data_IF_891835944927
#
_entry.id   IF_891835944927
#
_cell.length_a   1.000
_cell.length_b   1.000
_cell.length_c   1.000
_cell.angle_alpha   90.00
_cell.angle_beta   90.00
_cell.angle_gamma   90.00
#
_symmetry.space_group_name_H-M   'P 1'
#
loop_
_entity.id
_entity.type
_entity.pdbx_description
1 polymer ?
#
# COMPACT_ATOMS: atom_id res chain seq x y z
N UNK A 1 -41.57 64.06 1.21
CA UNK A 1 -41.45 63.20 2.38
C UNK A 1 -40.45 62.27 2.60
N UNK A 2 -39.32 62.48 3.36
CA UNK A 2 -38.39 61.33 3.53
C UNK A 2 -38.75 59.23 4.19
N UNK A 3 -38.98 59.03 3.31
CA UNK A 3 -39.71 58.04 3.30
C UNK A 3 -38.44 56.93 4.03
N UNK A 4 -37.62 57.61 5.11
CA UNK A 4 -36.19 57.08 5.63
C UNK A 4 -37.28 56.43 7.28
N UNK A 5 -37.42 55.18 7.65
CA UNK A 5 -37.80 54.50 8.96
C UNK A 5 -36.55 55.40 9.66
N UNK A 6 -36.91 56.05 11.17
CA UNK A 6 -36.15 56.86 12.15
C UNK A 6 -36.84 56.66 13.78
N UNK A 7 -35.92 56.15 14.43
CA UNK A 7 -35.92 55.85 15.56
C UNK A 7 -35.81 57.09 16.12
N UNK A 8 -36.72 57.67 16.88
CA UNK A 8 -36.16 58.81 18.46
C UNK A 8 -35.85 58.09 19.16
N UNK A 9 -35.20 58.66 19.65
CA UNK A 9 -34.31 58.10 21.30
C UNK A 9 -35.08 59.00 22.12
N UNK A 10 -35.54 59.14 23.89
CA UNK A 10 -36.43 60.12 24.53
C UNK A 10 -35.39 59.76 25.52
N UNK A 11 -35.15 61.04 26.65
CA UNK A 11 -34.66 60.69 28.10
C UNK A 11 -36.00 60.21 28.84
N UNK A 12 -35.53 60.04 29.51
CA UNK A 12 -36.74 59.48 31.20
C UNK A 12 -37.86 60.63 31.51
N UNK A 13 -37.32 62.10 30.80
CA UNK A 13 -38.79 62.80 31.01
C UNK A 13 -39.21 62.70 29.77
N UNK A 14 -39.29 61.97 28.17
CA UNK A 14 -40.08 62.44 26.68
C UNK A 14 -39.50 63.02 26.70
N UNK A 15 -38.18 63.75 26.37
CA UNK A 15 -38.23 64.51 25.38
C UNK A 15 -36.91 63.90 24.60
N UNK A 16 -37.05 64.09 23.45
CA UNK A 16 -36.09 63.80 22.00
C UNK A 16 -34.77 64.16 22.40
N UNK A 17 -33.79 63.00 22.88
CA UNK A 17 -32.26 63.26 22.51
C UNK A 17 -31.87 63.17 21.16
N UNK A 18 -32.29 61.94 20.72
CA UNK A 18 -31.32 61.76 19.26
C UNK A 18 -32.43 61.22 18.30
N UNK A 19 -32.36 61.83 17.19
CA UNK A 19 -33.16 60.96 15.63
C UNK A 19 -32.17 60.26 15.07
N UNK A 20 -32.30 58.73 14.96
CA UNK A 20 -31.41 57.75 14.53
C UNK A 20 -31.96 57.72 13.33
N UNK A 21 -31.15 57.24 12.33
CA UNK A 21 -31.89 56.96 10.41
C UNK A 21 -31.46 55.64 10.16
N UNK A 22 -31.78 55.18 9.51
CA UNK A 22 -31.50 53.64 8.82
C UNK A 22 -29.83 53.07 8.50
N UNK A 23 -29.38 54.74 8.02
CA UNK A 23 -27.96 54.53 8.04
C UNK A 23 -26.92 54.33 9.58
N UNK A 24 -27.54 54.64 10.43
CA UNK A 24 -26.84 54.62 11.80
C UNK A 24 -27.14 53.86 12.66
N UNK A 25 -28.29 52.85 12.33
CA UNK A 25 -28.49 51.58 12.53
C UNK A 25 -28.25 50.29 11.93
N UNK A 26 -28.52 50.46 10.88
CA UNK A 26 -28.07 49.36 10.06
C UNK A 26 -26.34 49.55 9.70
N UNK A 27 -25.68 48.46 9.92
CA UNK A 27 -24.29 48.22 9.29
C UNK A 27 -24.07 47.84 7.99
N UNK A 28 -23.25 48.37 7.62
CA UNK A 28 -22.97 48.09 5.42
C UNK A 28 -22.76 46.68 5.66
N UNK A 29 -22.71 46.17 4.62
CA UNK A 29 -22.06 44.48 4.22
C UNK A 29 -20.43 44.37 4.61
N UNK A 30 -19.95 45.87 4.29
CA UNK A 30 -18.47 45.63 4.32
C UNK A 30 -18.55 45.93 6.05
N UNK A 31 -19.19 46.25 6.55
CA UNK A 31 -18.91 46.64 8.45
C UNK A 31 -19.10 45.49 8.90
N UNK A 32 -20.22 44.66 8.45
CA UNK A 32 -20.91 43.31 9.02
C UNK A 32 -19.63 42.11 8.35
N UNK A 33 -19.67 42.15 7.54
CA UNK A 33 -18.16 41.49 6.87
C UNK A 33 -16.73 41.79 7.80
N UNK A 34 -15.93 43.10 7.88
CA UNK A 34 -15.16 43.33 8.77
C UNK A 34 -15.67 42.85 10.19
N UNK A 35 -16.34 42.73 11.06
CA UNK A 35 -16.98 42.48 12.03
C UNK A 35 -16.84 40.88 12.33
N UNK A 36 -17.70 39.76 11.21
CA UNK A 36 -17.87 38.87 10.86
C UNK A 36 -16.31 38.08 10.77
N UNK A 37 -15.00 39.00 10.19
CA UNK A 37 -13.73 38.37 9.80
C UNK A 37 -13.42 38.54 11.20
N UNK A 38 -12.76 39.92 11.95
CA UNK A 38 -12.49 40.11 13.05
C UNK A 38 -13.15 39.19 14.53
N UNK A 39 -14.21 38.54 14.29
CA UNK A 39 -14.66 37.71 15.28
C UNK A 39 -13.60 36.60 15.53
N UNK A 40 -12.52 36.66 15.27
CA UNK A 40 -11.34 35.46 15.90
C UNK A 40 -11.26 34.05 14.95
N UNK A 41 -12.53 33.84 14.12
CA UNK A 41 -12.45 32.50 13.15
C UNK A 41 -11.54 32.39 11.94
N UNK A 42 -11.18 33.45 11.59
CA UNK A 42 -10.63 33.39 10.27
C UNK A 42 -9.22 34.30 10.28
N UNK A 43 -8.98 35.27 11.50
CA UNK A 43 -7.93 35.64 11.12
C UNK A 43 -6.12 35.27 11.89
N UNK A 44 -6.97 34.43 12.66
CA UNK A 44 -5.68 33.75 13.26
C UNK A 44 -4.59 32.60 12.68
N UNK A 45 -3.56 33.18 12.39
CA UNK A 45 -2.13 31.83 11.82
C UNK A 45 -2.27 30.64 12.68
N UNK A 46 -3.01 30.58 13.65
CA UNK A 46 -3.50 29.06 14.75
C UNK A 46 -4.58 28.28 13.85
N UNK A 47 -5.35 28.67 12.89
CA UNK A 47 -6.29 27.53 12.37
C UNK A 47 -5.90 27.36 10.92
N UNK A 48 -6.11 26.09 11.04
CA UNK A 48 -6.04 25.62 9.05
C UNK A 48 -6.99 25.93 8.80
N UNK A 49 -6.85 26.43 7.69
CA UNK A 49 -8.34 26.98 6.39
C UNK A 49 -8.28 26.05 5.18
N UNK A 50 -9.78 26.06 5.16
CA UNK A 50 -10.01 25.23 4.03
C UNK A 50 -9.47 25.11 2.42
N UNK A 51 -9.48 26.06 2.34
CA UNK A 51 -8.25 26.99 1.21
C UNK A 51 -6.89 26.32 1.07
N UNK A 52 -6.47 25.83 2.51
CA UNK A 52 -5.06 25.10 2.12
C UNK A 52 -3.92 26.15 2.43
N UNK A 53 -4.48 27.23 2.59
CA UNK A 53 -3.46 28.52 2.42
C UNK A 53 -2.29 29.16 4.04
N UNK A 54 -2.57 28.11 4.49
CA UNK A 54 -2.24 28.13 6.22
C UNK A 54 -1.70 26.46 6.26
N UNK A 55 0.30 26.73 6.14
CA UNK A 55 0.99 25.77 6.35
C UNK A 55 0.70 24.96 8.00
N UNK A 56 0.78 23.49 7.66
CA UNK A 56 1.10 22.70 9.06
C UNK A 56 2.76 22.95 9.41
N UNK A 57 3.00 23.81 10.34
CA UNK A 57 4.20 23.73 11.10
C UNK A 57 5.17 22.96 12.06
N UNK A 58 4.08 21.80 12.50
CA UNK A 58 4.45 21.08 13.13
C UNK A 58 3.44 19.73 12.83
N UNK A 59 3.58 18.30 13.88
CA UNK A 59 3.01 17.54 13.64
C UNK A 59 1.59 17.75 14.72
N UNK A 60 0.41 17.22 13.73
CA UNK A 60 -0.50 16.95 14.01
C UNK A 60 -1.26 15.75 14.90
N UNK A 61 -1.81 15.64 16.16
CA UNK A 61 -2.50 14.38 16.56
C UNK A 61 -4.19 15.01 16.40
N UNK A 62 -4.22 13.74 16.36
CA UNK A 62 -5.53 13.36 14.85
C UNK A 62 -6.23 12.83 16.32
N UNK A 63 -5.98 12.59 17.70
CA UNK A 63 -6.95 12.39 18.89
C UNK A 63 -6.69 10.38 19.04
N UNK A 64 -5.94 10.39 18.30
CA UNK A 64 -5.80 8.26 18.76
C UNK A 64 -6.48 7.03 17.45
N UNK A 65 -7.73 7.87 18.17
CA UNK A 65 -9.43 6.63 17.53
C UNK A 65 -9.93 7.48 16.14
N UNK A 66 -9.67 9.06 15.74
CA UNK A 66 -10.22 9.82 14.68
C UNK A 66 -9.39 9.27 13.41
N UNK A 67 -10.07 9.60 12.73
CA UNK A 67 -9.43 9.29 10.99
C UNK A 67 -9.58 10.35 10.33
N UNK A 68 -8.37 10.55 8.96
CA UNK A 68 -8.74 11.31 7.89
C UNK A 68 -9.89 10.18 7.00
N UNK A 69 -10.54 10.87 6.67
CA UNK A 69 -11.48 10.25 6.03
C UNK A 69 -11.46 10.92 4.37
N UNK A 70 -12.07 10.03 3.38
CA UNK A 70 -11.83 10.88 1.76
C UNK A 70 -10.73 11.33 1.51
N UNK A 71 -9.64 10.26 2.15
CA UNK A 71 -8.66 10.41 1.04
C UNK A 71 -8.12 9.50 -0.42
N UNK A 72 -8.30 10.63 -1.38
CA UNK A 72 -8.14 9.79 -2.65
C UNK A 72 -7.12 8.54 -2.74
N UNK A 73 -6.80 8.31 -3.96
CA UNK A 73 -5.55 7.38 -4.25
C UNK A 73 -4.78 8.28 -4.60
N UNK A 74 -3.27 7.99 -4.07
CA UNK A 74 -2.02 9.02 -4.27
C UNK A 74 -1.29 8.79 -5.88
N UNK A 75 -1.61 9.43 -6.27
CA UNK A 75 -0.98 9.95 -7.43
C UNK A 75 0.38 10.28 -7.94
N UNK A 76 1.13 10.26 -6.82
CA UNK A 76 2.49 11.11 -6.48
C UNK A 76 3.01 10.29 -5.26
N UNK A 77 4.26 10.14 -5.24
CA UNK A 77 4.95 9.68 -4.01
C UNK A 77 4.71 10.17 -2.62
N UNK A 78 4.59 11.82 -2.75
CA UNK A 78 4.33 12.73 -1.82
C UNK A 78 2.79 12.98 -1.08
N UNK A 79 1.93 12.17 -2.04
CA UNK A 79 0.61 12.40 -1.28
C UNK A 79 0.32 11.21 0.05
N UNK A 80 -0.44 11.84 0.56
CA UNK A 80 -0.98 10.73 2.12
C UNK A 80 -1.28 9.78 0.75
N UNK A 81 -1.72 8.52 1.29
CA UNK A 81 -2.26 7.28 1.12
C UNK A 81 -3.44 7.00 1.91
N UNK A 82 -4.33 6.04 1.67
CA UNK A 82 -5.21 5.34 2.26
C UNK A 82 -4.23 4.28 3.14
N UNK A 83 -4.66 3.20 4.17
CA UNK A 83 -4.39 1.93 4.37
C UNK A 83 -4.58 1.20 3.89
N UNK A 84 -5.86 0.75 2.60
CA UNK A 84 -6.16 0.33 2.19
C UNK A 84 -5.00 -0.22 0.93
N UNK A 85 -4.39 1.30 0.05
CA UNK A 85 -3.21 1.53 -0.68
C UNK A 85 -2.20 0.44 -0.59
N UNK A 86 -1.79 1.03 1.17
CA UNK A 86 -0.26 0.61 1.72
C UNK A 86 -0.18 -0.73 1.73
N UNK A 87 -1.19 -1.50 1.72
CA UNK A 87 -1.60 -2.97 2.86
C UNK A 87 -1.56 -3.78 1.54
N UNK A 88 -1.81 -3.30 0.36
CA UNK A 88 -2.49 -3.89 -1.09
C UNK A 88 -1.13 -4.08 -2.07
N UNK A 89 -0.32 -3.71 -1.69
CA UNK A 89 1.30 -3.96 -2.25
C UNK A 89 2.13 -4.41 -1.37
N UNK A 90 3.11 -4.99 -2.20
CA UNK A 90 4.42 -5.40 -1.62
C UNK A 90 4.88 -4.54 -2.42
N UNK A 91 6.07 -3.22 -1.72
CA UNK A 91 6.89 -2.39 -2.95
C UNK A 91 7.97 -3.20 -3.53
N UNK A 92 7.86 -2.41 -5.01
CA UNK A 92 8.95 -3.09 -6.15
C UNK A 92 10.46 -3.38 -5.64
N UNK A 93 10.93 -2.38 -4.55
CA UNK A 93 12.29 -2.61 -3.82
C UNK A 93 12.08 -2.25 -2.71
N UNK A 94 13.07 -3.52 -2.29
CA UNK A 94 13.53 -3.16 -0.51
C UNK A 94 12.12 -3.60 0.89
N UNK A 95 11.57 -3.78 -0.04
CA UNK A 95 10.39 -4.51 1.06
C UNK A 95 11.39 -6.35 1.66
N UNK A 96 11.30 -6.27 2.63
CA UNK A 96 11.86 -7.41 3.23
C UNK A 96 10.63 -7.35 4.35
N UNK A 97 10.43 -8.88 3.34
CA UNK A 97 9.37 -9.76 4.22
C UNK A 97 9.88 -10.10 5.17
N UNK A 98 9.68 -10.30 6.77
CA UNK A 98 10.48 -9.98 8.00
C UNK A 98 9.60 -11.74 8.14
N UNK A 99 8.46 -11.92 7.90
CA UNK A 99 7.31 -13.56 8.30
C UNK A 99 7.22 -13.67 6.93
N UNK A 100 6.48 -15.28 7.13
CA UNK A 100 6.38 -16.27 6.21
C UNK A 100 5.32 -15.99 5.28
N UNK A 101 5.52 -15.76 3.67
CA UNK A 101 5.00 -15.51 2.98
C UNK A 101 3.73 -16.55 2.22
N UNK A 102 2.31 -16.13 2.83
CA UNK A 102 1.54 -17.41 2.40
C UNK A 102 0.84 -17.12 1.18
N UNK A 103 0.72 -17.89 0.26
CA UNK A 103 -0.09 -17.79 -0.64
C UNK A 103 -1.71 -18.98 -0.68
N UNK A 104 -2.71 -18.75 -0.64
CA UNK A 104 -3.74 -19.38 -0.73
C UNK A 104 -4.39 -20.43 -1.73
N UNK A 105 -4.89 -20.64 -1.10
CA UNK A 105 -6.02 -21.67 -2.79
C UNK A 105 -4.53 -22.30 -4.21
N UNK A 106 -3.44 -23.14 -3.40
CA UNK A 106 -2.83 -23.15 -4.51
C UNK A 106 -2.33 -22.10 -5.75
N UNK A 107 -2.24 -20.68 -5.20
CA UNK A 107 -1.69 -19.86 -5.85
C UNK A 107 -0.30 -20.01 -5.84
N UNK A 108 0.40 -19.19 -7.33
CA UNK A 108 1.52 -19.81 -7.60
C UNK A 108 2.67 -17.95 -7.44
N UNK A 109 3.79 -18.39 -7.22
CA UNK A 109 4.78 -17.38 -7.51
C UNK A 109 4.96 -17.57 -8.50
N UNK A 110 4.99 -16.40 -9.82
CA UNK A 110 5.47 -16.11 -10.72
C UNK A 110 6.46 -15.34 -11.36
N UNK A 111 7.92 -15.58 -11.76
CA UNK A 111 8.74 -14.95 -12.33
C UNK A 111 8.30 -14.79 -13.63
N UNK A 112 8.27 -13.31 -13.96
CA UNK A 112 8.13 -12.91 -15.26
C UNK A 112 9.34 -12.88 -16.59
N UNK A 113 9.31 -13.16 -17.30
CA UNK A 113 10.49 -12.76 -18.40
C UNK A 113 10.58 -10.91 -18.43
N UNK A 114 11.64 -11.17 -18.74
CA UNK A 114 11.95 -9.46 -19.25
C UNK A 114 11.13 -8.15 -19.92
N UNK A 115 10.05 -8.91 -20.63
CA UNK A 115 8.91 -8.36 -21.02
C UNK A 115 7.50 -8.58 -20.42
N UNK A 116 7.34 -9.29 -19.81
CA UNK A 116 6.49 -9.78 -18.81
C UNK A 116 5.31 -10.47 -20.01
N UNK A 117 5.50 -11.19 -20.60
CA UNK A 117 4.47 -12.03 -21.16
C UNK A 117 4.96 -13.45 -21.00
N UNK A 118 5.65 -13.87 -20.74
CA UNK A 118 6.01 -15.61 -20.19
C UNK A 118 6.21 -15.47 -18.75
N UNK A 119 6.15 -16.35 -18.13
CA UNK A 119 6.55 -16.96 -16.43
C UNK A 119 6.90 -18.26 -16.16
N UNK A 120 8.00 -18.02 -15.74
CA UNK A 120 8.47 -19.83 -14.91
C UNK A 120 7.51 -19.38 -13.25
N UNK A 121 7.04 -20.46 -12.96
CA UNK A 121 6.43 -20.54 -11.36
C UNK A 121 6.99 -21.75 -10.86
N UNK A 122 6.25 -21.35 -9.14
CA UNK A 122 6.38 -22.35 -8.45
C UNK A 122 5.28 -22.11 -7.29
N UNK A 123 4.23 -23.66 -7.48
CA UNK A 123 2.91 -23.72 -7.13
C UNK A 123 2.93 -25.07 -6.36
N UNK A 124 2.18 -25.00 -5.42
CA UNK A 124 1.71 -25.85 -4.58
C UNK A 124 0.71 -27.05 -5.57
N UNK A 125 0.77 -28.46 -5.14
CA UNK A 125 -0.45 -29.04 -5.80
C UNK A 125 -1.87 -29.12 -5.33
N UNK A 126 -2.79 -29.06 -6.00
CA UNK A 126 -3.82 -29.32 -5.24
C UNK A 126 -4.04 -29.75 -4.02
N UNK A 127 -3.99 -31.09 -3.87
CA UNK A 127 -3.87 -31.02 -2.41
C UNK A 127 -2.44 -31.80 -1.75
N UNK A 128 -2.41 -31.27 -0.40
CA UNK A 128 -1.19 -31.36 0.32
C UNK A 128 -0.95 -32.02 1.68
N UNK A 129 -0.55 -33.40 1.75
CA UNK A 129 -1.14 -34.23 2.56
C UNK A 129 -0.74 -33.91 4.13
N UNK A 130 0.05 -33.38 3.83
CA UNK A 130 1.15 -32.82 5.20
C UNK A 130 1.88 -31.82 4.72
N UNK A 131 2.08 -30.79 5.65
CA UNK A 131 2.79 -29.09 5.12
C UNK A 131 4.92 -29.72 5.56
N UNK A 132 4.55 -29.40 4.01
CA UNK A 132 6.43 -29.72 4.07
C UNK A 132 7.16 -28.00 3.39
N UNK A 133 8.54 -28.39 4.62
CA UNK A 133 9.00 -27.15 3.94
C UNK A 133 10.03 -27.57 3.46
N UNK A 134 10.37 -26.91 1.66
CA UNK A 134 11.78 -27.36 1.54
C UNK A 134 13.06 -26.28 1.76
N UNK A 135 14.17 -27.09 2.75
CA UNK A 135 14.87 -26.06 2.96
C UNK A 135 16.25 -25.74 1.59
N UNK A 136 16.67 -24.93 1.39
CA UNK A 136 17.46 -24.80 0.68
C UNK A 136 19.51 -25.12 1.22
N UNK A 137 19.99 -25.49 0.46
CA UNK A 137 21.42 -25.80 0.79
C UNK A 137 21.90 -24.58 1.22
N UNK A 138 23.23 -24.69 2.18
CA UNK A 138 23.34 -23.57 2.50
C UNK A 138 24.40 -22.40 1.42
N UNK A 139 25.00 -23.20 0.33
CA UNK A 139 25.66 -22.80 -0.42
C UNK A 139 25.17 -22.92 -1.90
N UNK A 140 25.85 -21.98 -2.57
CA UNK A 140 25.43 -22.65 -4.09
C UNK A 140 26.15 -24.04 -4.69
N UNK A 141 25.80 -24.72 -5.47
CA UNK A 141 26.49 -26.33 -6.14
C UNK A 141 27.24 -25.78 -7.16
N UNK A 142 28.18 -26.92 -7.16
CA UNK A 142 29.56 -26.95 -7.79
C UNK A 142 28.97 -27.17 -9.66
N UNK A 143 29.64 -26.49 -10.48
CA UNK A 143 29.23 -26.98 -12.00
C UNK A 143 29.00 -28.53 -12.20
N UNK A 144 27.61 -28.84 -12.49
CA UNK A 144 26.95 -30.13 -13.06
C UNK A 144 26.52 -30.63 -11.61
N UNK A 145 26.45 -30.52 -10.88
CA UNK A 145 25.43 -30.74 -9.48
C UNK A 145 24.20 -30.63 -9.90
N UNK A 146 23.63 -31.49 -9.32
CA UNK A 146 22.13 -31.27 -9.13
C UNK A 146 21.47 -31.25 -7.89
N UNK A 147 19.79 -30.88 -7.63
CA UNK A 147 19.54 -30.42 -6.16
C UNK A 147 18.70 -31.66 -6.18
N UNK A 148 18.79 -32.05 -5.03
CA UNK A 148 17.93 -33.51 -5.17
C UNK A 148 17.45 -33.27 -3.26
N UNK A 149 16.48 -34.27 -3.27
CA UNK A 149 15.34 -34.07 -1.57
C UNK A 149 15.50 -35.34 -1.18
N UNK A 150 15.49 -35.12 0.46
CA UNK A 150 16.16 -36.34 1.03
C UNK A 150 14.64 -37.06 1.33
N UNK A 151 13.72 -36.22 1.08
CA UNK A 151 12.29 -36.77 0.93
C UNK A 151 11.75 -36.35 2.40
N UNK A 152 12.23 -35.66 2.75
CA UNK A 152 11.88 -35.28 4.43
C UNK A 152 12.25 -33.25 4.55
N UNK A 153 12.07 -32.54 3.36
CA UNK A 153 12.02 -31.74 3.42
C UNK A 153 13.65 -30.58 3.19
N UNK A 154 14.33 -31.47 3.24
CA UNK A 154 15.82 -31.07 2.93
C UNK A 154 16.57 -31.10 1.90
N UNK A 155 16.79 -30.33 1.33
CA UNK A 155 17.88 -29.87 0.17
C UNK A 155 18.81 -29.99 -0.20
N UNK A 156 19.77 -30.94 -1.11
CA UNK A 156 21.35 -31.06 -1.26
C UNK A 156 21.61 -31.06 -2.79
N UNK A 157 22.75 -30.35 -2.69
CA UNK A 157 23.90 -30.59 -3.77
C UNK A 157 24.54 -32.00 -3.94
N UNK A 158 24.20 -32.64 -4.88
CA UNK A 158 24.55 -34.37 -5.67
C UNK A 158 25.00 -33.99 -6.97
N UNK A 159 26.58 -34.71 -7.22
CA UNK A 159 27.26 -35.00 -8.30
C UNK A 159 26.37 -36.23 -8.71
N UNK A 160 25.99 -36.17 -10.06
CA UNK A 160 25.27 -37.03 -10.59
C UNK A 160 26.32 -38.24 -10.79
N UNK A 161 25.44 -39.46 -10.73
CA UNK A 161 26.73 -40.97 -11.05
C UNK A 161 27.07 -41.08 -12.67
N UNK A 162 28.26 -41.11 -13.07
CA UNK A 162 28.77 -41.72 -14.40
C UNK A 162 28.11 -42.93 -14.68
N UNK A 163 27.12 -43.06 -15.27
CA UNK A 163 26.66 -44.15 -16.00
C UNK A 163 27.83 -44.80 -16.37
N UNK A 164 28.79 -45.58 -15.93
CA UNK A 164 30.03 -46.28 -16.49
C UNK A 164 29.39 -46.81 -18.28
N UNK A 165 29.88 -46.67 -18.88
CA UNK A 165 29.26 -47.48 -20.07
C UNK A 165 28.84 -48.46 -20.20
N UNK A 166 27.70 -48.46 -20.42
CA UNK A 166 26.63 -49.84 -20.88
C UNK A 166 27.85 -50.94 -21.58
N UNK A 167 28.71 -51.36 -21.03
CA UNK A 167 28.87 -52.16 -21.36
C UNK A 167 28.48 -53.86 -21.89
N UNK A 168 27.56 -53.40 -23.01
CA UNK A 168 26.84 -54.44 -23.75
C UNK A 168 27.91 -55.50 -24.04
N UNK A 169 29.23 -55.21 -24.63
CA UNK A 169 30.35 -56.18 -25.08
C UNK A 169 30.97 -56.89 -23.89
N UNK A 170 30.62 -56.95 -22.67
CA UNK A 170 31.16 -57.16 -21.19
C UNK A 170 30.05 -58.80 -21.01
N UNK A 171 29.25 -58.71 -21.84
CA UNK A 171 27.91 -59.58 -21.66
C UNK A 171 27.94 -60.93 -22.86
N UNK A 172 29.40 -61.15 -24.03
CA UNK A 172 29.95 -62.21 -24.24
C UNK A 172 30.35 -63.60 -23.83
N UNK A 173 30.04 -63.49 -22.29
CA UNK A 173 30.37 -64.52 -21.59
C UNK A 173 29.65 -65.25 -21.04
N UNK A 174 28.71 -66.53 -21.93
CA UNK A 174 28.15 -67.34 -21.76
C UNK A 174 26.74 -67.32 -20.81
N UNK A 175 26.27 -65.88 -20.46
CA UNK A 175 24.82 -65.87 -20.14
C UNK A 175 24.33 -64.78 -20.27
N UNK A 176 24.54 -64.32 -21.38
CA UNK A 176 24.28 -62.68 -21.85
C UNK A 176 22.85 -62.78 -22.28
N UNK A 177 21.99 -61.13 -21.82
CA UNK A 177 20.79 -60.79 -22.32
C UNK A 177 20.28 -61.34 -23.48
N UNK A 178 20.09 -61.44 -24.47
CA UNK A 178 20.24 -61.73 -25.79
C UNK A 178 18.94 -60.76 -26.11
N UNK A 179 19.71 -60.00 -27.10
CA UNK A 179 18.95 -58.95 -27.99
C UNK A 179 18.41 -59.66 -28.83
N UNK A 180 17.71 -60.08 -29.26
CA UNK A 180 16.72 -60.49 -30.24
C UNK A 180 16.42 -59.56 -31.44
N UNK A 181 17.71 -58.89 -32.62
CA UNK A 181 16.91 -58.59 -33.72
C UNK A 181 15.87 -59.56 -34.28
N UNK A 182 14.65 -58.90 -34.55
CA UNK A 182 13.47 -59.90 -35.07
C UNK A 182 13.63 -58.81 -36.69
N UNK A 183 14.33 -60.11 -37.89
CA UNK A 183 14.11 -60.31 -39.20
C UNK A 183 13.34 -61.23 -39.19
#
# INVERSE_FOLDING_TARGET
VDNADTVLIYDDSGSVLRKATRAEMVLTEAEVDAYANNNGYAADSAVLKKDGSVALTGDWDVGGTNTITNLPAPSANSDAATKAYADAKVAKAGDNMTGTLQMDTASEVRFFDAVDTNYVGLKAPAAVTTSVTWTLPVADGSNGQLLQTNGSGALSWVSPASIGEINTASNQGSSGIGVWDNK
#
